data_IF_305458710057
#
_entry.id   IF_305458710057
#
_cell.length_a   1.000
_cell.length_b   1.000
_cell.length_c   1.000
_cell.angle_alpha   90.00
_cell.angle_beta   90.00
_cell.angle_gamma   90.00
#
_symmetry.space_group_name_H-M   'P 1'
#
loop_
_entity.id
_entity.type
_entity.pdbx_description
1 polymer ?
#
# COMPACT_ATOMS: atom_id res chain seq x y z
N UNK A 1 5.77 -32.10 -49.25
CA UNK A 1 6.35 -31.88 -47.99
C UNK A 1 5.91 -30.23 -46.47
N UNK A 2 5.75 -30.50 -45.66
CA UNK A 2 5.04 -29.49 -44.88
C UNK A 2 6.46 -28.12 -44.42
N UNK A 3 5.92 -27.69 -44.61
CA UNK A 3 6.45 -26.51 -44.09
C UNK A 3 6.71 -26.10 -42.60
N UNK A 4 7.50 -26.04 -41.75
CA UNK A 4 7.01 -26.28 -39.88
C UNK A 4 8.35 -24.67 -39.77
N UNK A 5 7.89 -23.77 -39.39
CA UNK A 5 8.78 -22.67 -38.24
C UNK A 5 9.27 -23.35 -37.84
N UNK A 6 10.59 -23.02 -36.93
CA UNK A 6 10.99 -23.20 -35.38
C UNK A 6 9.87 -22.95 -34.22
N UNK A 7 10.30 -23.47 -33.26
CA UNK A 7 9.85 -23.88 -32.32
C UNK A 7 7.71 -23.56 -32.42
N UNK A 8 7.61 -24.70 -33.43
CA UNK A 8 6.11 -24.29 -33.99
C UNK A 8 5.57 -26.16 -34.25
N UNK A 9 4.87 -25.96 -34.00
CA UNK A 9 3.37 -27.44 -33.98
C UNK A 9 2.49 -26.85 -35.14
N UNK A 10 2.15 -27.90 -35.99
CA UNK A 10 1.37 -28.01 -37.31
C UNK A 10 0.33 -29.06 -37.22
N UNK A 11 -1.06 -28.95 -36.81
CA UNK A 11 -2.37 -29.52 -36.73
C UNK A 11 -2.61 -30.22 -37.89
N UNK A 12 -3.25 -31.05 -38.04
CA UNK A 12 -3.23 -31.60 -39.42
C UNK A 12 -4.61 -33.24 -38.97
N UNK A 13 -5.90 -32.42 -38.90
CA UNK A 13 -7.10 -33.50 -38.45
C UNK A 13 -6.98 -34.53 -39.89
N UNK A 14 -6.83 -34.50 -40.85
CA UNK A 14 -6.95 -35.26 -41.83
C UNK A 14 -5.82 -36.46 -42.04
N UNK A 15 -4.52 -35.66 -41.18
CA UNK A 15 -3.61 -36.22 -41.81
C UNK A 15 -2.83 -35.78 -42.64
N UNK A 16 -3.42 -34.83 -43.68
CA UNK A 16 -3.15 -34.25 -45.21
C UNK A 16 -2.70 -32.88 -44.79
N UNK A 17 -3.85 -32.24 -44.20
CA UNK A 17 -4.18 -30.96 -44.25
C UNK A 17 -3.53 -30.14 -43.41
N UNK A 18 -2.28 -28.84 -43.49
CA UNK A 18 -2.39 -28.16 -42.22
C UNK A 18 -3.53 -27.18 -42.04
N UNK A 19 -4.43 -27.28 -40.92
CA UNK A 19 -5.77 -25.96 -40.34
C UNK A 19 -5.15 -25.18 -39.89
N UNK A 20 -3.99 -25.39 -38.95
CA UNK A 20 -3.39 -24.73 -37.92
C UNK A 20 -1.66 -24.57 -37.94
N UNK A 21 -0.93 -23.74 -37.38
CA UNK A 21 0.12 -23.85 -36.85
C UNK A 21 0.53 -23.01 -35.90
N UNK A 22 1.05 -22.99 -34.57
CA UNK A 22 1.46 -21.91 -33.60
C UNK A 22 2.38 -20.94 -34.20
N UNK A 23 3.21 -20.93 -34.67
CA UNK A 23 3.88 -19.80 -35.49
C UNK A 23 3.66 -19.06 -36.53
N UNK A 24 1.92 -19.36 -37.37
CA UNK A 24 1.18 -18.41 -38.25
C UNK A 24 0.13 -18.35 -37.91
N UNK A 25 0.59 -17.08 -37.14
CA UNK A 25 -0.49 -16.41 -36.38
C UNK A 25 -1.67 -15.34 -37.51
N UNK A 26 -2.61 -15.61 -37.86
CA UNK A 26 -3.47 -15.14 -39.17
C UNK A 26 -4.35 -14.10 -38.38
N UNK A 27 -4.53 -13.63 -37.06
CA UNK A 27 -5.30 -12.85 -36.34
C UNK A 27 -4.22 -11.75 -36.76
N UNK A 28 -4.93 -10.34 -36.82
CA UNK A 28 -4.29 -8.99 -36.09
C UNK A 28 -3.85 -8.46 -34.34
N UNK A 29 -2.47 -8.00 -34.80
CA UNK A 29 -2.34 -7.29 -33.80
C UNK A 29 -2.79 -6.09 -33.35
N UNK A 30 -3.61 -6.06 -32.07
CA UNK A 30 -3.73 -4.84 -31.54
C UNK A 30 -2.72 -4.31 -30.55
N UNK A 31 -2.39 -2.43 -31.03
CA UNK A 31 -1.64 -2.09 -30.07
C UNK A 31 -2.69 -1.46 -29.40
N UNK A 32 -2.01 -1.37 -27.75
CA UNK A 32 -2.39 -0.16 -27.09
C UNK A 32 -2.52 1.04 -26.46
N UNK A 33 -2.78 1.89 -26.88
CA UNK A 33 -2.90 3.31 -26.36
C UNK A 33 -3.00 4.32 -25.74
N UNK A 34 -2.95 4.76 -24.70
CA UNK A 34 -3.28 5.40 -23.42
C UNK A 34 -3.03 7.13 -24.05
N UNK A 35 -4.85 7.93 -24.58
CA UNK A 35 -4.86 8.92 -24.59
C UNK A 35 -5.50 9.65 -23.69
N UNK A 36 -4.67 10.78 -23.37
CA UNK A 36 -5.22 11.65 -22.57
C UNK A 36 -6.92 12.82 -23.45
N UNK A 37 -7.52 12.47 -22.94
CA UNK A 37 -8.57 13.58 -23.73
C UNK A 37 -8.59 14.91 -23.08
N UNK A 38 -8.40 15.70 -23.70
CA UNK A 38 -8.74 17.26 -22.84
C UNK A 38 -10.06 17.38 -22.73
N UNK A 39 -10.28 17.81 -21.76
CA UNK A 39 -12.05 18.57 -21.88
C UNK A 39 -12.05 19.85 -22.82
N UNK A 40 -12.12 19.84 -24.01
CA UNK A 40 -12.38 20.93 -24.71
C UNK A 40 -14.00 21.57 -24.58
N UNK A 41 -13.84 22.28 -23.59
CA UNK A 41 -15.48 23.03 -23.63
C UNK A 41 -15.05 24.07 -24.79
N UNK A 42 -15.23 23.79 -25.98
CA UNK A 42 -15.71 24.44 -27.52
C UNK A 42 -17.25 23.51 -28.41
N UNK A 43 -18.03 24.02 -27.77
CA UNK A 43 -19.29 23.82 -28.19
C UNK A 43 -19.35 24.33 -29.60
N UNK A 44 -18.81 23.57 -30.50
CA UNK A 44 -19.26 23.69 -32.20
C UNK A 44 -20.67 22.46 -32.16
N UNK A 45 -21.71 23.08 -32.50
CA UNK A 45 -22.69 22.63 -32.99
C UNK A 45 -22.63 21.17 -33.78
N UNK A 46 -24.27 20.59 -33.08
CA UNK A 46 -24.07 18.96 -33.79
C UNK A 46 -23.71 17.79 -33.19
N UNK A 47 -24.38 17.60 -31.80
CA UNK A 47 -24.49 16.12 -31.73
C UNK A 47 -23.25 15.20 -31.78
N UNK A 48 -22.63 14.80 -30.57
CA UNK A 48 -22.41 13.44 -29.73
C UNK A 48 -21.93 13.16 -28.79
N UNK A 49 -22.73 13.17 -27.66
CA UNK A 49 -22.14 12.79 -26.31
C UNK A 49 -20.94 13.51 -25.56
N UNK A 50 -21.77 14.65 -24.64
CA UNK A 50 -20.85 15.16 -23.68
C UNK A 50 -19.77 14.32 -22.95
N UNK A 51 -18.47 14.11 -23.22
CA UNK A 51 -17.51 13.45 -22.35
C UNK A 51 -18.31 13.83 -20.37
N UNK A 52 -18.67 13.14 -19.86
CA UNK A 52 -19.29 13.16 -18.60
C UNK A 52 -17.59 13.19 -17.55
N UNK A 53 -16.58 13.87 -18.06
CA UNK A 53 -15.29 14.04 -17.73
C UNK A 53 -15.87 15.46 -17.06
N UNK A 54 -17.30 15.56 -15.76
CA UNK A 54 -16.73 16.24 -14.84
C UNK A 54 -15.16 16.35 -14.27
N UNK A 55 -14.53 17.29 -14.35
CA UNK A 55 -13.98 17.96 -13.19
C UNK A 55 -14.36 17.71 -12.11
N UNK A 56 -14.15 16.47 -11.41
CA UNK A 56 -14.86 16.10 -9.85
C UNK A 56 -14.40 17.05 -9.27
N UNK A 57 -15.60 17.67 -8.09
CA UNK A 57 -14.86 18.44 -7.20
C UNK A 57 -14.75 17.84 -5.96
N UNK A 58 -13.81 16.85 -5.90
CA UNK A 58 -12.68 16.46 -4.73
C UNK A 58 -12.88 16.84 -3.56
N UNK A 59 -13.39 16.13 -2.88
CA UNK A 59 -13.30 16.16 -1.01
C UNK A 59 -12.62 15.43 -0.75
N UNK A 60 -11.92 15.76 0.53
CA UNK A 60 -11.27 15.03 1.12
C UNK A 60 -11.80 14.59 2.89
N UNK A 61 -11.29 13.91 3.15
CA UNK A 61 -11.08 13.11 4.62
C UNK A 61 -10.22 12.71 5.07
N UNK A 62 -9.98 13.51 6.68
CA UNK A 62 -8.21 13.30 6.82
C UNK A 62 -8.63 11.50 7.96
N UNK A 63 -8.59 10.66 8.05
CA UNK A 63 -8.70 9.45 8.64
C UNK A 63 -7.52 10.10 10.22
N UNK A 64 -7.66 9.57 11.15
CA UNK A 64 -7.20 9.82 12.50
C UNK A 64 -6.68 8.82 12.90
N UNK A 65 -5.36 9.35 13.47
CA UNK A 65 -4.08 8.10 14.13
C UNK A 65 -4.83 7.42 15.02
N UNK A 66 -4.66 5.92 14.73
CA UNK A 66 -4.57 5.25 15.97
C UNK A 66 -6.41 4.71 16.04
N UNK A 67 -6.67 3.73 17.08
CA UNK A 67 -7.98 3.13 17.10
C UNK A 67 -9.04 4.25 18.03
N UNK A 68 -9.91 4.35 16.84
CA UNK A 68 -11.15 5.86 17.37
C UNK A 68 -11.99 4.88 17.87
N UNK A 69 -12.58 3.68 17.83
CA UNK A 69 -13.61 3.09 18.43
C UNK A 69 -13.58 2.87 19.83
N UNK A 70 -14.43 3.08 20.44
CA UNK A 70 -14.92 2.32 21.94
C UNK A 70 -14.72 1.32 22.45
N UNK A 71 -15.25 0.15 21.30
CA UNK A 71 -14.93 -1.26 21.63
C UNK A 71 -13.50 -1.66 20.95
N UNK A 72 -12.16 -1.30 20.95
CA UNK A 72 -11.11 -1.75 20.65
C UNK A 72 -10.85 -3.28 21.44
N UNK A 73 -10.14 -3.92 20.66
CA UNK A 73 -10.18 -5.22 20.94
C UNK A 73 -8.64 -5.05 21.78
N UNK A 74 -8.54 -5.32 23.04
CA UNK A 74 -7.43 -5.33 23.81
C UNK A 74 -7.20 -6.58 23.93
N UNK A 75 -5.46 -7.38 23.67
CA UNK A 75 -5.09 -8.22 24.45
C UNK A 75 -3.60 -8.59 25.04
N UNK A 76 -3.49 -9.32 25.63
CA UNK A 76 -2.04 -9.00 26.03
C UNK A 76 -1.35 -10.43 25.22
N UNK A 77 -0.42 -9.34 24.72
CA UNK A 77 0.35 -9.76 23.43
C UNK A 77 -0.09 -9.41 21.75
N UNK A 78 0.85 -9.79 21.10
CA UNK A 78 0.90 -9.09 19.29
C UNK A 78 0.11 -10.11 18.80
N UNK A 79 -1.06 -10.18 18.34
CA UNK A 79 -1.78 -11.26 17.38
C UNK A 79 -1.70 -11.07 15.92
N UNK A 80 -1.78 -12.09 15.16
CA UNK A 80 -1.24 -12.11 14.10
C UNK A 80 -2.49 -11.55 13.21
N UNK A 81 -2.42 -11.07 11.92
CA UNK A 81 -3.49 -9.89 11.09
C UNK A 81 -4.18 -10.44 10.74
N UNK A 82 -4.63 -11.88 9.94
CA UNK A 82 -5.23 -12.67 9.38
C UNK A 82 -6.49 -13.04 10.60
N UNK A 83 -5.64 -13.61 11.26
CA UNK A 83 -6.60 -14.47 12.44
C UNK A 83 -7.62 -13.06 12.99
N UNK A 84 -6.97 -11.83 13.11
CA UNK A 84 -7.66 -10.77 14.18
C UNK A 84 -8.90 -10.02 12.88
N UNK A 85 -8.36 -9.86 11.54
CA UNK A 85 -9.20 -9.13 10.90
C UNK A 85 -10.15 -9.82 9.85
N UNK A 86 -10.12 -11.75 10.19
CA UNK A 86 -10.75 -12.80 9.11
C UNK A 86 -10.72 -12.40 7.91
N UNK A 87 -9.72 -11.98 7.69
CA UNK A 87 -8.93 -10.88 5.55
C UNK A 87 -10.76 -9.86 5.41
N UNK A 88 -10.69 -9.34 6.11
CA UNK A 88 -12.68 -8.43 6.09
C UNK A 88 -11.88 -6.93 5.70
N UNK A 89 -10.44 -6.74 6.28
CA UNK A 89 -9.46 -5.64 6.12
C UNK A 89 -8.25 -5.85 5.96
N UNK A 90 -7.49 -5.32 5.02
CA UNK A 90 -6.01 -5.20 4.55
C UNK A 90 -5.42 -4.30 5.63
N UNK A 91 -5.98 -3.62 6.57
CA UNK A 91 -5.69 -2.92 7.37
C UNK A 91 -5.89 -3.54 9.37
N UNK A 92 -4.17 -3.53 10.14
CA UNK A 92 -5.01 -3.11 11.22
C UNK A 92 -3.91 -2.44 12.31
N UNK A 93 -4.52 -2.01 12.87
CA UNK A 93 -3.72 -0.87 13.83
C UNK A 93 -3.42 -1.55 15.16
N UNK A 94 -1.88 -1.57 15.50
CA UNK A 94 -1.48 -2.03 16.88
C UNK A 94 -1.29 -0.75 17.87
N UNK A 95 -1.77 -0.71 18.74
CA UNK A 95 -1.64 0.16 19.89
C UNK A 95 -1.33 0.07 21.49
N UNK A 96 0.12 0.65 21.67
CA UNK A 96 0.47 0.62 22.85
C UNK A 96 1.02 1.21 23.59
N UNK A 97 0.92 1.78 24.96
CA UNK A 97 1.41 2.58 25.47
C UNK A 97 2.53 2.34 26.17
N UNK A 98 3.78 3.28 26.72
CA UNK A 98 4.59 3.19 27.58
C UNK A 98 4.76 4.26 28.23
N UNK A 99 4.88 4.35 29.63
CA UNK A 99 5.09 5.19 30.90
C UNK A 99 6.80 5.18 30.98
N UNK A 100 7.29 6.39 30.61
CA UNK A 100 8.21 6.91 31.00
C UNK A 100 8.61 7.17 32.48
N UNK A 101 8.88 7.59 33.37
CA UNK A 101 9.49 8.41 34.85
C UNK A 101 10.54 9.26 34.48
N UNK A 102 9.79 10.51 34.83
CA UNK A 102 11.29 11.64 34.66
C UNK A 102 12.41 11.55 35.04
N UNK A 103 13.31 10.48 35.56
CA UNK A 103 14.41 10.70 35.87
C UNK A 103 15.39 9.49 35.38
N UNK A 104 15.04 9.05 34.26
CA UNK A 104 15.27 8.31 33.10
C UNK A 104 16.61 8.76 32.62
N UNK A 105 17.69 8.14 32.06
CA UNK A 105 18.96 9.09 31.91
C UNK A 105 18.96 9.03 29.91
N UNK A 106 17.86 8.72 29.38
CA UNK A 106 17.56 8.51 28.42
C UNK A 106 16.87 10.16 27.76
N UNK A 107 16.33 10.69 28.65
CA UNK A 107 15.31 11.76 28.90
C UNK A 107 16.36 13.18 28.69
N UNK A 108 17.59 13.17 28.82
CA UNK A 108 18.87 13.93 28.95
C UNK A 108 19.52 13.96 27.67
N UNK A 109 18.93 13.65 26.73
CA UNK A 109 19.61 13.83 24.75
C UNK A 109 20.56 12.48 24.84
N UNK A 110 19.93 11.09 25.21
CA UNK A 110 20.76 10.03 25.10
C UNK A 110 19.66 9.29 23.84
N UNK A 111 19.95 8.74 22.92
CA UNK A 111 19.16 7.93 21.84
C UNK A 111 17.94 6.94 22.30
N UNK A 112 17.10 6.61 22.43
CA UNK A 112 16.08 5.77 22.50
C UNK A 112 15.77 4.38 21.33
N UNK A 113 15.81 3.71 21.06
CA UNK A 113 15.01 2.96 19.85
C UNK A 113 14.18 2.23 20.12
N UNK A 114 13.53 2.82 19.01
CA UNK A 114 11.84 1.78 18.81
C UNK A 114 12.57 0.67 17.61
N UNK A 115 12.23 -0.47 18.05
CA UNK A 115 12.33 -1.75 17.00
C UNK A 115 10.96 -2.41 17.09
N UNK A 116 10.57 -2.31 15.67
CA UNK A 116 9.07 -2.83 15.65
C UNK A 116 9.74 -4.22 14.15
N UNK A 117 9.52 -5.06 14.13
CA UNK A 117 9.61 -6.74 13.50
C UNK A 117 8.55 -6.57 12.81
N UNK A 118 8.27 -6.79 11.89
CA UNK A 118 7.03 -7.07 11.33
C UNK A 118 6.42 -8.22 10.15
N UNK A 119 5.98 -9.49 10.08
CA UNK A 119 5.99 -10.28 8.45
C UNK A 119 5.01 -9.92 7.52
N UNK A 120 5.23 -8.62 7.76
CA UNK A 120 4.07 -7.61 7.19
C UNK A 120 4.57 -7.19 5.83
N UNK A 121 3.55 -6.96 4.83
CA UNK A 121 3.87 -6.42 3.17
C UNK A 121 4.70 -4.52 3.46
N UNK A 122 3.65 -4.25 4.31
CA UNK A 122 4.06 -2.33 4.95
C UNK A 122 3.86 -2.48 6.28
N UNK A 123 3.87 -1.43 7.07
CA UNK A 123 3.81 -1.04 8.31
C UNK A 123 4.49 0.18 8.48
N UNK A 124 3.44 1.06 8.79
CA UNK A 124 3.44 2.85 9.31
C UNK A 124 3.83 2.71 10.67
N UNK A 125 4.64 3.84 11.69
CA UNK A 125 4.75 3.62 12.84
C UNK A 125 4.16 4.97 13.24
N UNK A 126 3.64 5.43 14.10
CA UNK A 126 2.77 6.53 14.79
C UNK A 126 3.39 6.51 16.25
N UNK A 127 4.12 7.72 16.64
CA UNK A 127 4.29 8.19 17.78
C UNK A 127 3.94 9.41 18.30
N UNK A 128 2.97 9.23 19.00
CA UNK A 128 1.85 10.39 20.01
C UNK A 128 0.97 11.08 18.81
N UNK A 129 0.29 10.39 17.84
CA UNK A 129 -0.10 10.75 16.72
C UNK A 129 1.14 11.23 15.27
N UNK A 130 2.28 11.35 15.67
CA UNK A 130 2.88 11.95 14.73
C UNK A 130 3.53 10.90 13.77
N UNK A 131 3.41 10.27 12.61
CA UNK A 131 4.51 9.82 11.60
C UNK A 131 5.86 9.50 12.16
N UNK A 132 6.52 8.42 12.22
CA UNK A 132 8.00 8.23 12.72
C UNK A 132 8.66 7.12 11.51
N UNK A 133 7.85 6.37 11.23
CA UNK A 133 8.65 6.20 9.76
C UNK A 133 7.60 4.93 9.23
N UNK A 134 7.92 4.48 8.13
CA UNK A 134 7.42 3.46 7.26
C UNK A 134 8.27 2.33 6.75
N UNK A 135 7.87 0.82 6.72
CA UNK A 135 8.30 -0.13 6.72
C UNK A 135 7.50 -0.54 5.03
N UNK A 136 8.35 -1.29 4.31
CA UNK A 136 7.98 -2.32 3.05
C UNK A 136 8.49 -3.75 3.45
N UNK A 137 7.50 -4.64 2.81
CA UNK A 137 8.45 -5.92 3.20
C UNK A 137 8.74 -6.64 4.46
N UNK A 138 9.20 -7.65 4.58
CA UNK A 138 9.76 -8.60 5.59
C UNK A 138 10.92 -7.76 6.27
N UNK A 139 10.59 -6.69 7.09
CA UNK A 139 11.66 -6.12 7.55
C UNK A 139 11.90 -6.17 9.12
N UNK A 140 13.18 -6.03 9.22
CA UNK A 140 13.15 -6.03 10.68
C UNK A 140 13.73 -4.74 10.95
N UNK A 141 12.70 -3.70 11.23
CA UNK A 141 13.16 -2.02 11.13
C UNK A 141 13.54 -1.74 12.48
N UNK A 142 14.45 -0.98 12.61
CA UNK A 142 15.06 -0.55 14.36
C UNK A 142 15.39 0.99 13.53
N UNK A 143 13.61 2.06 14.19
CA UNK A 143 14.31 3.53 14.73
C UNK A 143 15.21 4.00 15.44
N UNK A 144 16.29 4.95 15.52
CA UNK A 144 16.36 5.67 16.36
C UNK A 144 15.32 7.47 16.63
N UNK A 145 14.81 7.21 17.61
CA UNK A 145 14.61 7.87 18.24
C UNK A 145 15.44 9.17 19.14
N UNK A 146 16.18 10.10 18.36
CA UNK A 146 16.46 11.05 18.73
C UNK A 146 15.81 11.77 20.09
N UNK A 147 15.77 11.83 21.26
CA UNK A 147 15.62 11.93 22.43
C UNK A 147 16.25 13.51 23.07
N UNK A 148 15.92 14.51 21.78
CA UNK A 148 16.81 16.09 21.77
C UNK A 148 16.85 16.78 21.15
N UNK A 149 16.03 18.08 20.65
CA UNK A 149 16.91 19.55 20.52
C UNK A 149 16.33 19.09 18.88
N UNK A 150 15.31 19.70 18.49
CA UNK A 150 14.92 20.33 16.82
C UNK A 150 14.92 19.73 15.61
N UNK A 151 13.92 18.97 15.15
CA UNK A 151 13.58 19.16 13.64
C UNK A 151 11.78 19.34 14.12
N UNK A 152 11.66 20.36 14.27
CA UNK A 152 10.10 20.99 14.35
C UNK A 152 9.39 19.91 15.33
N UNK A 153 9.40 19.91 16.88
CA UNK A 153 8.83 19.34 17.81
C UNK A 153 8.35 17.99 18.02
N UNK A 154 9.16 17.25 18.57
CA UNK A 154 8.77 15.92 19.17
C UNK A 154 9.35 16.13 20.23
N UNK A 155 8.73 16.77 21.26
CA UNK A 155 8.98 17.25 22.88
C UNK A 155 9.22 15.68 23.70
N UNK A 156 10.07 15.35 24.11
CA UNK A 156 10.38 13.96 24.80
C UNK A 156 10.05 13.85 26.15
N UNK A 157 8.47 14.23 26.29
CA UNK A 157 7.89 13.47 27.37
C UNK A 157 7.44 12.08 27.03
N UNK A 158 8.08 11.59 26.05
CA UNK A 158 7.80 10.94 25.20
C UNK A 158 7.08 9.80 24.03
N UNK A 159 6.30 9.31 24.66
CA UNK A 159 5.57 7.65 24.21
C UNK A 159 4.57 7.33 24.80
N UNK A 160 3.51 8.31 24.68
CA UNK A 160 2.03 7.88 25.55
C UNK A 160 1.63 7.09 24.39
N UNK A 161 1.96 6.66 23.09
CA UNK A 161 1.21 5.79 22.52
C UNK A 161 1.75 5.64 21.01
N UNK A 162 1.79 4.50 20.79
CA UNK A 162 2.87 3.35 19.39
C UNK A 162 1.62 3.07 18.90
N UNK A 163 1.05 3.59 17.81
CA UNK A 163 0.12 3.29 16.40
C UNK A 163 1.02 2.61 15.57
N UNK A 164 0.80 1.03 15.14
CA UNK A 164 1.54 0.62 14.36
C UNK A 164 0.19 0.24 13.50
N UNK A 165 0.22 0.61 11.68
CA UNK A 165 -0.66 0.24 10.65
C UNK A 165 -0.08 -0.67 10.34
N UNK A 166 -0.55 -1.50 10.04
CA UNK A 166 -0.40 -2.97 8.77
C UNK A 166 -0.77 -3.25 7.72
N UNK A 167 -0.52 -3.47 6.72
CA UNK A 167 -1.08 -3.83 5.82
C UNK A 167 -0.76 -5.21 5.17
N UNK A 168 -1.60 -5.53 4.24
CA UNK A 168 -1.42 -6.90 3.47
C UNK A 168 -2.55 -6.70 1.84
N UNK A 169 -1.88 -6.92 0.67
CA UNK A 169 -2.37 -7.38 -0.22
C UNK A 169 -2.90 -8.60 0.27
#
# INVERSE_FOLDING_TARGET
MYRLPAWSVSILPDCKNVVLNTAQINSQTTGSEMRYLESSNVASDGSFVTPELAVSDWSYAIEPVGITKDNALTKAGLMEQINTTADASDFLWYSTSITVKGDEPYLNGSQSNLAVNSLGHVLQVYINGKIAGTAREDSNIIWHLNCGSDFLNIDLSCINQICVLRYMC
#
